data_IF_707992023331
#
_entry.id   IF_707992023331
#
_cell.length_a   1.000
_cell.length_b   1.000
_cell.length_c   1.000
_cell.angle_alpha   90.00
_cell.angle_beta   90.00
_cell.angle_gamma   90.00
#
_symmetry.space_group_name_H-M   'P 1'
#
loop_
_entity.id
_entity.type
_entity.pdbx_description
1 polymer ?
#
# COMPACT_ATOMS: atom_id res chain seq x y z
N UNK A 1 5.85 3.00 14.57
CA UNK A 1 5.59 1.50 15.16
C UNK A 1 4.72 1.76 15.65
N UNK A 2 3.30 0.26 15.63
CA UNK A 2 2.32 0.59 16.60
C UNK A 2 1.92 -0.73 16.74
N UNK A 3 1.24 -1.12 17.98
CA UNK A 3 0.11 -2.33 18.15
C UNK A 3 -0.89 -1.83 17.16
N UNK A 4 -1.23 -2.90 16.72
CA UNK A 4 -2.55 -2.98 15.85
C UNK A 4 -3.36 -4.28 16.02
N UNK A 5 -4.53 -4.75 15.39
CA UNK A 5 -5.29 -5.88 15.40
C UNK A 5 -5.69 -5.81 13.94
N UNK A 6 -5.19 -7.53 13.74
CA UNK A 6 -5.65 -8.38 12.74
C UNK A 6 -6.91 -8.85 12.59
N UNK A 7 -8.17 -8.42 11.92
CA UNK A 7 -9.51 -9.19 12.09
C UNK A 7 -9.43 -9.92 10.98
N UNK A 8 -9.96 -11.06 10.97
CA UNK A 8 -9.58 -12.49 10.02
C UNK A 8 -11.01 -13.01 9.45
N UNK A 9 -11.30 -12.26 8.29
CA UNK A 9 -12.58 -13.14 8.03
C UNK A 9 -12.21 -15.02 8.27
N UNK A 10 -11.56 -15.07 7.36
CA UNK A 10 -10.68 -16.83 7.23
C UNK A 10 -9.71 -16.90 7.87
N UNK A 11 -9.20 -17.95 9.39
CA UNK A 11 -8.01 -18.02 9.54
C UNK A 11 -7.30 -19.17 9.02
N UNK A 12 -7.40 -19.68 8.35
CA UNK A 12 -7.09 -21.13 7.30
C UNK A 12 -5.42 -20.36 6.67
N UNK A 13 -5.15 -21.13 6.64
CA UNK A 13 -3.61 -21.07 5.87
C UNK A 13 -3.64 -20.49 4.44
N UNK A 14 -2.83 -19.00 4.49
CA UNK A 14 -3.17 -18.67 2.34
C UNK A 14 -4.75 -17.70 2.73
N UNK A 15 -5.26 -17.74 3.44
CA UNK A 15 -6.85 -16.64 3.59
C UNK A 15 -6.28 -15.47 3.42
N UNK A 16 -7.25 -14.55 2.34
CA UNK A 16 -7.24 -13.19 2.45
C UNK A 16 -7.91 -12.54 2.42
N UNK A 17 -8.03 -11.63 2.33
CA UNK A 17 -9.19 -10.46 2.69
C UNK A 17 -9.81 -9.96 4.26
N UNK A 18 -8.45 -9.99 5.05
CA UNK A 18 -8.43 -9.59 6.44
C UNK A 18 -8.32 -8.31 6.34
N UNK A 19 -8.77 -7.58 7.39
CA UNK A 19 -8.78 -6.08 8.06
C UNK A 19 -7.84 -5.89 9.02
N UNK A 20 -7.17 -4.78 9.02
CA UNK A 20 -6.32 -4.15 10.57
C UNK A 20 -7.08 -3.38 11.19
N UNK A 21 -8.21 -2.75 10.29
CA UNK A 21 -8.71 -1.24 10.76
C UNK A 21 -10.56 -1.56 11.61
N UNK A 22 -10.82 -3.26 11.42
CA UNK A 22 -12.15 -3.32 11.70
C UNK A 22 -12.70 -4.78 10.45
N UNK A 23 -13.79 -4.77 11.16
CA UNK A 23 -14.25 -6.06 10.33
C UNK A 23 -14.87 -5.65 9.00
N UNK A 24 -14.20 -5.26 8.35
CA UNK A 24 -14.35 -4.44 6.90
C UNK A 24 -13.11 -4.60 6.17
N UNK A 25 -13.52 -4.67 4.98
CA UNK A 25 -11.94 -4.74 4.06
C UNK A 25 -12.99 -3.92 2.75
N UNK A 26 -12.55 -3.65 1.49
CA UNK A 26 -12.43 -2.95 0.37
C UNK A 26 -13.68 -3.68 -0.37
N UNK A 27 -14.30 -4.93 -0.05
CA UNK A 27 -15.43 -5.62 -0.92
C UNK A 27 -16.35 -4.89 0.69
N UNK A 28 -16.37 -5.05 1.45
CA UNK A 28 -17.27 -4.95 2.83
C UNK A 28 -16.88 -4.90 4.30
N UNK A 29 -18.41 -5.16 5.20
CA UNK A 29 -17.99 -5.81 6.38
C UNK A 29 -18.34 -7.45 6.18
N UNK A 30 -17.15 -8.04 6.91
CA UNK A 30 -17.52 -9.66 7.44
C UNK A 30 -17.56 -9.86 8.18
N UNK A 31 -17.64 -11.39 8.86
CA UNK A 31 -17.97 -11.66 10.11
C UNK A 31 -16.46 -12.04 10.12
N UNK A 32 -16.36 -11.77 11.41
CA UNK A 32 -14.54 -11.76 12.58
C UNK A 32 -14.67 -13.37 12.45
N UNK A 33 -13.63 -14.29 12.51
CA UNK A 33 -13.33 -15.63 12.60
C UNK A 33 -12.39 -15.53 13.42
N UNK A 34 -11.50 -14.34 13.43
CA UNK A 34 -10.53 -14.72 14.51
C UNK A 34 -9.47 -13.24 14.45
N UNK A 35 -8.96 -12.90 15.28
CA UNK A 35 -8.66 -11.98 15.93
C UNK A 35 -6.71 -11.76 16.17
N UNK A 36 -5.73 -11.14 15.72
CA UNK A 36 -4.44 -11.32 16.10
C UNK A 36 -3.60 -10.15 16.53
N UNK A 37 -3.04 -9.80 17.37
CA UNK A 37 -2.07 -8.72 17.65
C UNK A 37 -0.95 -9.19 16.45
N UNK A 38 -1.20 -7.82 16.38
CA UNK A 38 0.05 -7.26 15.31
C UNK A 38 1.20 -6.03 15.25
N UNK A 39 1.86 -5.98 14.89
CA UNK A 39 3.01 -4.90 14.92
C UNK A 39 2.80 -4.58 13.77
N UNK A 40 2.50 -2.96 13.58
CA UNK A 40 2.96 -2.26 12.15
C UNK A 40 3.92 -1.78 12.74
N UNK A 41 4.68 -1.05 11.15
CA UNK A 41 5.92 -0.38 11.48
C UNK A 41 5.87 0.26 9.94
N UNK A 42 6.11 1.19 9.52
CA UNK A 42 6.42 2.18 8.53
C UNK A 42 7.60 1.56 8.15
N UNK A 43 7.57 1.66 6.60
CA UNK A 43 8.58 1.34 5.26
C UNK A 43 10.04 1.96 5.55
N UNK A 44 9.69 3.36 6.20
CA UNK A 44 11.15 4.24 6.47
C UNK A 44 11.29 4.09 7.94
N UNK A 45 10.56 3.73 9.00
CA UNK A 45 11.51 2.94 10.27
C UNK A 45 11.45 1.32 9.72
N UNK A 46 10.95 0.63 9.18
CA UNK A 46 11.77 -0.91 8.62
C UNK A 46 12.76 -0.68 8.02
N UNK A 47 13.49 0.58 6.66
CA UNK A 47 14.55 -0.01 6.15
C UNK A 47 15.38 0.79 6.96
N UNK A 48 15.41 1.83 8.19
CA UNK A 48 16.43 2.26 9.18
C UNK A 48 16.75 1.46 10.17
N UNK A 49 15.43 0.32 10.93
CA UNK A 49 15.77 -0.49 12.05
C UNK A 49 17.03 -1.78 11.39
N UNK A 50 16.46 -1.92 9.86
CA UNK A 50 17.07 -3.31 9.78
C UNK A 50 18.13 -3.06 8.51
N UNK A 51 18.22 -1.50 8.63
CA UNK A 51 19.24 -1.14 7.88
C UNK A 51 19.67 -1.69 6.50
N UNK A 52 18.50 -1.96 5.75
CA UNK A 52 17.84 -2.12 4.20
C UNK A 52 18.10 -1.89 3.28
N UNK A 53 18.91 -1.99 1.99
CA UNK A 53 19.18 -0.80 1.04
C UNK A 53 18.15 -0.06 0.64
N UNK A 54 17.91 0.91 0.14
CA UNK A 54 16.64 1.76 -0.28
C UNK A 54 16.06 1.57 -1.60
N UNK A 55 15.09 0.48 -2.07
CA UNK A 55 14.93 0.28 -3.32
C UNK A 55 14.53 0.70 -4.51
N UNK A 56 15.03 0.70 -5.61
CA UNK A 56 15.00 1.07 -6.65
C UNK A 56 13.57 1.23 -7.25
N UNK A 57 13.09 0.14 -7.45
CA UNK A 57 11.59 -0.28 -7.65
C UNK A 57 10.74 -0.72 -6.22
N UNK A 58 9.42 -0.02 -6.47
CA UNK A 58 8.19 -0.71 -5.69
C UNK A 58 7.43 -1.53 -6.27
N UNK A 59 6.84 -2.36 -6.39
CA UNK A 59 5.56 -2.72 -6.34
C UNK A 59 4.61 -3.07 -4.97
N UNK A 60 3.13 -2.12 -4.99
CA UNK A 60 2.19 -2.04 -4.36
C UNK A 60 0.90 -2.51 -4.48
N UNK A 61 0.60 -3.69 -3.33
CA UNK A 61 -0.80 -4.39 -3.97
C UNK A 61 -1.42 -4.93 -2.34
N UNK A 62 -2.13 -4.39 -1.53
CA UNK A 62 -2.06 -4.70 -0.31
C UNK A 62 -3.83 -4.04 -0.17
N UNK A 63 -4.70 -4.67 -1.17
CA UNK A 63 -6.05 -4.77 -1.13
C UNK A 63 -6.96 -3.23 -0.38
N UNK A 64 -6.42 -2.10 -0.48
CA UNK A 64 -6.80 -1.08 -0.15
C UNK A 64 -6.07 0.05 0.83
N UNK A 65 -4.88 -0.45 1.09
CA UNK A 65 -3.94 0.21 2.41
C UNK A 65 -2.40 0.92 1.44
N UNK A 66 -2.52 1.39 0.39
CA UNK A 66 -1.68 1.58 -0.37
C UNK A 66 -1.61 3.22 -0.28
N UNK A 67 -2.53 4.22 0.52
CA UNK A 67 -2.50 5.10 0.87
C UNK A 67 -1.30 5.30 2.54
N UNK A 68 -1.97 4.29 3.36
CA UNK A 68 -1.43 4.32 4.28
C UNK A 68 0.16 4.12 4.01
N UNK A 69 0.19 3.23 3.61
CA UNK A 69 1.73 2.67 3.29
C UNK A 69 3.18 3.77 3.15
N UNK A 70 2.19 4.57 1.68
CA UNK A 70 3.33 5.64 0.85
C UNK A 70 2.97 6.88 1.92
N UNK A 71 2.72 7.24 2.96
CA UNK A 71 2.50 8.38 3.51
C UNK A 71 3.39 7.73 4.95
N UNK A 72 3.74 6.50 4.74
CA UNK A 72 4.95 5.88 6.02
C UNK A 72 6.11 5.82 5.17
N UNK A 73 6.28 6.41 3.89
CA UNK A 73 8.12 5.73 3.04
C UNK A 73 8.11 7.06 2.57
N UNK A 74 8.16 8.19 3.28
CA UNK A 74 8.32 9.38 2.81
C UNK A 74 10.31 9.32 2.43
N UNK A 75 10.86 8.61 3.32
CA UNK A 75 12.28 8.79 3.34
C UNK A 75 12.99 7.92 2.51
N UNK A 76 12.23 7.05 1.88
CA UNK A 76 12.48 5.47 0.79
C UNK A 76 11.88 5.81 0.13
N UNK A 77 10.63 6.74 -0.61
CA UNK A 77 10.07 7.39 -1.85
C UNK A 77 11.11 8.36 -2.25
N UNK A 78 11.96 8.75 -1.54
CA UNK A 78 12.93 10.17 -2.64
C UNK A 78 13.78 9.58 -3.60
N UNK A 79 13.86 8.45 -3.17
CA UNK A 79 15.38 7.47 -3.80
C UNK A 79 14.69 6.90 -4.80
N UNK A 80 13.24 5.75 -4.29
CA UNK A 80 13.03 5.09 -5.57
C UNK A 80 12.85 5.68 -7.12
N UNK A 81 12.98 4.99 -8.20
CA UNK A 81 13.02 5.25 -9.31
C UNK A 81 11.81 5.24 -10.17
N UNK A 82 10.72 3.86 -9.54
CA UNK A 82 9.57 4.05 -10.10
C UNK A 82 8.84 2.86 -8.92
N UNK A 83 7.15 3.23 -9.06
CA UNK A 83 6.48 2.68 -7.81
C UNK A 83 5.45 2.07 -9.37
N UNK A 84 4.77 0.90 -8.57
CA UNK A 84 3.93 0.14 -9.25
C UNK A 84 2.73 -0.19 -8.36
N UNK A 85 1.58 0.58 -8.69
CA UNK A 85 0.51 0.76 -7.17
C UNK A 85 -0.98 -0.21 -7.36
N UNK A 86 -1.57 -1.03 -7.72
CA UNK A 86 -2.67 -1.41 -7.71
C UNK A 86 -3.81 -0.61 -6.99
N UNK A 87 -4.55 0.03 -7.45
CA UNK A 87 -5.73 0.81 -7.39
C UNK A 87 -7.06 0.37 -7.37
N UNK A 88 -7.29 -0.10 -5.97
CA UNK A 88 -9.43 -0.96 -6.53
C UNK A 88 -10.17 -0.55 -4.82
N UNK A 89 -11.34 -0.58 -4.76
CA UNK A 89 -12.22 -0.77 -4.01
C UNK A 89 -12.76 0.85 -3.54
N UNK A 90 -13.70 0.84 -3.10
CA UNK A 90 -14.82 1.40 -2.71
C UNK A 90 -14.76 3.39 -2.70
N UNK A 91 -13.60 3.64 -1.97
CA UNK A 91 -13.04 4.75 -2.04
C UNK A 91 -12.09 5.19 -3.14
N UNK A 92 -11.83 4.79 -4.33
CA UNK A 92 -10.71 4.31 -5.25
C UNK A 92 -10.42 6.27 -5.57
N UNK A 93 -11.37 7.23 -5.53
CA UNK A 93 -10.91 8.61 -6.19
C UNK A 93 -9.88 9.23 -4.85
N UNK A 94 -10.30 8.93 -3.96
CA UNK A 94 -9.99 9.99 -2.61
C UNK A 94 -8.23 9.25 -3.00
N UNK A 95 -8.21 7.65 -2.34
CA UNK A 95 -7.17 7.47 -2.63
C UNK A 95 -6.11 7.26 -3.52
N UNK A 96 -6.66 7.38 -4.74
CA UNK A 96 -5.92 7.54 -6.00
C UNK A 96 -5.16 9.04 -5.24
N UNK A 97 -5.74 10.29 -5.16
CA UNK A 97 -5.61 11.78 -4.82
C UNK A 97 -4.34 11.91 -3.87
N UNK A 98 -4.86 10.90 -2.84
CA UNK A 98 -3.34 10.73 -1.59
C UNK A 98 -2.80 9.66 -2.53
N UNK A 99 -2.29 8.66 -3.30
CA UNK A 99 -1.41 7.97 -3.90
C UNK A 99 -0.67 9.33 -4.61
N UNK A 100 -1.25 10.07 -5.02
CA UNK A 100 -0.55 11.10 -6.50
C UNK A 100 -0.10 12.61 -5.35
N UNK A 101 -0.74 12.50 -4.68
CA UNK A 101 -0.05 13.25 -3.18
C UNK A 101 1.53 13.24 -3.03
N UNK A 102 1.18 11.61 -2.36
CA UNK A 102 2.81 11.39 -1.77
C UNK A 102 3.70 11.09 -3.03
N UNK A 103 3.45 10.17 -4.10
CA UNK A 103 4.42 10.17 -5.07
C UNK A 103 4.84 11.37 -5.81
N UNK A 104 3.83 12.12 -6.00
CA UNK A 104 4.66 13.72 -6.42
C UNK A 104 5.30 14.63 -5.74
N UNK A 105 4.85 14.67 -4.21
CA UNK A 105 5.55 15.33 -3.33
C UNK A 105 7.17 14.46 -2.96
N UNK A 106 7.25 12.98 -3.39
CA UNK A 106 8.56 12.51 -3.62
C UNK A 106 9.16 12.68 -5.23
N UNK A 107 9.03 13.50 -6.02
CA UNK A 107 9.36 13.41 -7.33
C UNK A 107 8.87 12.69 -8.48
N UNK A 108 8.02 11.43 -7.97
CA UNK A 108 7.54 10.59 -8.97
C UNK A 108 6.47 10.97 -9.81
N UNK A 109 6.43 11.08 -11.39
CA UNK A 109 5.26 11.24 -11.88
C UNK A 109 4.59 9.95 -12.47
N UNK A 110 3.15 9.54 -12.62
CA UNK A 110 2.46 8.87 -13.39
C UNK A 110 2.84 9.15 -15.36
N UNK A 111 3.10 7.69 -15.43
CA UNK A 111 3.18 7.24 -16.80
C UNK A 111 1.90 6.83 -16.77
N UNK A 112 0.91 7.57 -17.46
CA UNK A 112 -0.43 7.60 -17.69
C UNK A 112 -0.69 6.35 -19.11
N UNK A 113 -0.10 5.91 -19.73
CA UNK A 113 -0.06 5.04 -20.59
C UNK A 113 -0.19 3.28 -20.20
N UNK A 114 0.30 3.13 -18.18
CA UNK A 114 0.22 2.31 -18.16
C UNK A 114 -1.44 1.82 -17.53
N UNK A 115 -1.92 3.08 -17.57
CA UNK A 115 -3.51 2.81 -17.38
C UNK A 115 -4.31 1.54 -17.84
N UNK A 116 -4.24 1.78 -18.89
CA UNK A 116 -5.13 0.66 -20.05
C UNK A 116 -4.26 -1.21 -19.94
N UNK A 117 -3.13 -1.14 -19.54
CA UNK A 117 -2.47 -2.55 -19.39
C UNK A 117 -2.75 -3.43 -18.13
N UNK A 118 -3.07 -4.91 -18.26
CA UNK A 118 -3.00 -5.90 -17.78
C UNK A 118 -4.69 -5.51 -17.06
N UNK A 119 -5.22 -5.74 -15.81
CA UNK A 119 -6.44 -6.05 -15.24
C UNK A 119 -7.26 -3.99 -14.96
N UNK A 120 -6.54 -3.29 -15.57
CA UNK A 120 -6.43 -1.76 -15.54
C UNK A 120 -6.35 -0.88 -14.35
N UNK A 121 -5.98 -1.37 -12.87
CA UNK A 121 -6.29 -1.56 -12.16
C UNK A 121 -4.78 -0.67 -11.54
N UNK A 122 -3.74 -0.91 -12.29
CA UNK A 122 -2.17 -0.61 -11.90
C UNK A 122 -2.30 1.04 -12.51
N UNK A 123 -1.47 1.39 -11.92
CA UNK A 123 -0.52 2.89 -11.95
C UNK A 123 0.74 2.76 -11.88
N UNK A 124 1.59 2.96 -12.84
CA UNK A 124 2.81 3.06 -12.69
C UNK A 124 3.72 4.67 -12.62
N UNK A 125 3.99 4.91 -11.52
CA UNK A 125 5.12 6.19 -11.26
C UNK A 125 6.55 6.12 -11.48
N UNK A 126 6.81 7.17 -12.46
CA UNK A 126 8.20 6.75 -12.63
C UNK A 126 8.96 8.55 -12.10
N UNK A 127 10.13 8.07 -11.98
CA UNK A 127 11.08 9.30 -11.30
C UNK A 127 11.57 10.06 -12.59
N UNK A 128 11.32 10.88 -12.82
CA UNK A 128 12.76 11.88 -14.41
C UNK A 128 13.45 11.76 -13.58
N UNK A 129 14.78 11.18 -14.48
CA UNK A 129 16.02 11.40 -14.22
C UNK A 129 16.59 13.17 -14.70
#
# INVERSE_FOLDING_TARGET
TQLMKLYMKDSSSGASHNSIEGAHNQFGAFEVNGEQAIIAISLDDFANFFKMPLPDHIKLDVDGKEPEILEGATTVLQTTKSLLVEVEGKNLSENISRIELCLNSAGLSEDVSWRDKGSGRNRLFIREG
#
